data_IF_746694413752
#
_entry.id   IF_746694413752
#
_cell.length_a   1.000
_cell.length_b   1.000
_cell.length_c   1.000
_cell.angle_alpha   90.00
_cell.angle_beta   90.00
_cell.angle_gamma   90.00
#
_symmetry.space_group_name_H-M   'P 1'
#
loop_
_entity.id
_entity.type
_entity.pdbx_description
1 polymer ?
#
# COMPACT_ATOMS: atom_id res chain seq x y z
N UNK A 1 -0.71 7.17 0.33
CA UNK A 1 0.36 5.92 0.61
C UNK A 1 0.87 5.78 -0.93
N UNK A 2 2.08 6.06 -1.49
CA UNK A 2 1.96 5.92 -3.29
C UNK A 2 2.45 3.67 -3.18
N UNK A 3 1.97 3.03 -4.14
CA UNK A 3 2.14 1.64 -4.07
C UNK A 3 3.10 1.46 -5.79
N UNK A 4 3.79 0.38 -5.86
CA UNK A 4 4.49 0.26 -6.81
C UNK A 4 3.96 -1.53 -7.10
N UNK A 5 4.40 -2.39 -8.41
CA UNK A 5 4.07 -3.49 -8.38
C UNK A 5 5.38 -4.17 -8.56
N UNK A 6 5.51 -5.09 -7.71
CA UNK A 6 6.44 -6.22 -7.97
C UNK A 6 7.98 -5.84 -9.26
N UNK A 7 6.89 -6.03 -10.26
CA UNK A 7 7.77 -5.83 -11.28
C UNK A 7 7.98 -4.49 -12.00
N UNK A 8 7.06 -3.49 -11.71
CA UNK A 8 8.09 -1.98 -11.40
C UNK A 8 9.05 -1.86 -10.87
N UNK A 9 9.01 -2.25 -9.72
CA UNK A 9 10.19 -2.03 -8.38
C UNK A 9 11.05 -2.81 -8.87
N UNK A 10 10.99 -3.85 -9.63
CA UNK A 10 12.33 -4.85 -10.09
C UNK A 10 12.87 -3.86 -10.92
N UNK A 11 12.21 -3.64 -12.33
CA UNK A 11 12.69 -2.92 -12.98
C UNK A 11 13.49 -1.70 -12.90
N UNK A 12 12.79 -0.76 -11.60
CA UNK A 12 13.10 0.25 -11.19
C UNK A 12 14.77 -0.04 -10.81
N UNK A 13 15.03 -0.85 -10.11
CA UNK A 13 16.06 -1.47 -9.57
C UNK A 13 17.41 -1.86 -10.49
N UNK A 14 16.50 -2.21 -11.73
CA UNK A 14 17.36 -2.78 -12.88
C UNK A 14 18.17 -1.71 -13.88
N UNK A 15 16.94 -0.57 -13.88
CA UNK A 15 17.63 0.54 -13.81
C UNK A 15 18.65 1.48 -13.64
N UNK A 16 18.97 1.09 -12.15
CA UNK A 16 19.50 1.71 -11.08
C UNK A 16 21.35 0.88 -11.84
N UNK A 17 21.22 0.01 -10.78
CA UNK A 17 22.34 -1.32 -10.62
C UNK A 17 22.78 -2.26 -12.19
N UNK A 18 21.73 -2.12 -12.66
CA UNK A 18 21.93 -3.24 -14.48
C UNK A 18 20.97 -4.20 -14.85
N UNK A 19 20.62 -4.31 -16.08
CA UNK A 19 19.69 -5.41 -16.20
C UNK A 19 20.28 -7.13 -15.86
N UNK A 20 19.78 -7.41 -15.15
CA UNK A 20 20.19 -8.99 -15.29
C UNK A 20 19.33 -10.00 -15.43
N UNK A 21 17.93 -9.43 -15.96
CA UNK A 21 16.71 -10.45 -16.46
C UNK A 21 15.99 -10.42 -15.38
N UNK A 22 14.85 -10.87 -15.32
CA UNK A 22 13.71 -11.48 -14.40
C UNK A 22 13.51 -12.87 -14.36
N UNK A 23 13.30 -13.77 -13.28
CA UNK A 23 12.88 -15.56 -13.01
C UNK A 23 11.25 -15.22 -12.14
N UNK A 24 10.29 -15.45 -12.89
CA UNK A 24 9.00 -15.64 -11.78
C UNK A 24 8.91 -16.96 -10.97
N UNK A 25 8.88 -16.96 -10.13
CA UNK A 25 9.03 -18.23 -8.73
C UNK A 25 7.60 -18.28 -8.22
N UNK A 26 6.72 -17.56 -8.71
CA UNK A 26 4.85 -17.33 -8.23
C UNK A 26 5.08 -16.97 -6.90
N UNK A 27 4.00 -16.94 -6.47
CA UNK A 27 3.23 -16.17 -5.10
C UNK A 27 3.87 -17.38 -4.26
N UNK A 28 4.52 -16.92 -2.80
CA UNK A 28 5.05 -17.90 -2.08
C UNK A 28 3.23 -18.03 -1.01
N UNK A 29 4.08 -19.33 -0.23
CA UNK A 29 2.49 -19.10 0.80
C UNK A 29 2.67 -18.21 1.77
N UNK A 30 1.13 -17.56 2.42
CA UNK A 30 1.27 -16.38 2.89
C UNK A 30 1.39 -15.08 2.73
N UNK A 31 1.75 -14.72 1.48
CA UNK A 31 1.34 -13.84 0.38
C UNK A 31 -0.08 -13.22 0.33
N UNK A 32 -0.33 -12.11 -0.36
CA UNK A 32 -1.28 -11.68 -0.18
C UNK A 32 -1.21 -10.96 -1.55
N UNK A 33 -1.98 -10.65 -2.35
CA UNK A 33 -1.95 -10.05 -4.14
C UNK A 33 -1.65 -8.58 -3.88
N UNK A 34 -2.54 -8.22 -2.77
CA UNK A 34 -2.29 -6.91 -2.44
C UNK A 34 -2.53 -6.72 -0.80
N UNK A 35 -1.64 -5.42 0.17
CA UNK A 35 -1.83 -5.21 1.10
C UNK A 35 -2.91 -4.17 1.46
N UNK A 36 -3.75 -4.05 2.64
CA UNK A 36 -4.50 -3.34 3.10
C UNK A 36 -4.23 -2.51 4.45
N UNK A 37 -4.24 -1.78 4.45
CA UNK A 37 -3.66 -0.04 5.48
C UNK A 37 -5.25 -0.24 6.12
N UNK A 38 -6.48 0.04 5.24
CA UNK A 38 -7.42 -0.11 6.23
C UNK A 38 -8.19 -0.06 5.56
N UNK A 39 -9.21 -1.26 6.58
CA UNK A 39 -10.71 -1.80 5.76
C UNK A 39 -11.18 -0.78 6.16
N UNK A 40 -12.87 -1.43 5.38
CA UNK A 40 -13.77 -0.49 4.97
C UNK A 40 -14.08 -0.19 6.24
N UNK A 41 -14.36 -1.10 7.92
CA UNK A 41 -15.30 -0.55 8.55
C UNK A 41 -14.00 0.43 9.21
N UNK A 42 -12.97 0.66 9.39
CA UNK A 42 -12.05 1.45 9.57
C UNK A 42 -12.43 2.61 9.04
N UNK A 43 -12.35 2.77 7.80
CA UNK A 43 -12.15 3.78 6.98
C UNK A 43 -14.22 4.60 7.38
N UNK A 44 -15.35 3.92 7.49
CA UNK A 44 -16.09 4.44 7.96
C UNK A 44 -16.21 5.39 8.90
N UNK A 45 -15.17 5.37 10.03
CA UNK A 45 -14.93 5.64 11.53
C UNK A 45 -13.34 6.67 11.19
N UNK A 46 -13.02 6.71 9.78
CA UNK A 46 -11.65 7.53 9.74
C UNK A 46 -11.90 9.25 9.58
N UNK A 47 -10.49 10.01 10.08
CA UNK A 47 -11.16 11.20 9.36
C UNK A 47 -9.61 11.41 8.47
N UNK A 48 -10.06 12.06 7.49
CA UNK A 48 -8.73 11.96 6.56
C UNK A 48 -8.11 13.57 6.91
N UNK A 49 -6.80 13.84 7.35
CA UNK A 49 -6.03 14.87 7.93
C UNK A 49 -4.83 14.88 6.87
N UNK A 50 -5.09 14.81 5.44
CA UNK A 50 -4.57 15.07 4.31
C UNK A 50 -3.57 14.04 4.41
N UNK A 51 -2.33 14.03 4.85
CA UNK A 51 -1.54 13.03 4.63
C UNK A 51 -1.55 11.70 5.82
N UNK A 52 -3.01 11.82 6.46
CA UNK A 52 -2.66 10.75 7.32
C UNK A 52 -4.71 10.47 7.39
N UNK A 53 -4.92 8.85 7.71
CA UNK A 53 -6.28 8.85 8.37
C UNK A 53 -6.15 8.72 9.70
N UNK A 54 -7.29 9.17 10.63
CA UNK A 54 -6.96 8.98 12.33
C UNK A 54 -8.41 7.79 11.86
N UNK A 55 -8.24 6.74 12.75
CA UNK A 55 -9.38 5.78 12.98
C UNK A 55 -9.47 5.88 14.53
N UNK A 56 -10.89 6.41 14.38
CA UNK A 56 -11.68 6.51 15.99
C UNK A 56 -11.35 5.11 16.63
N UNK A 57 -11.43 5.24 17.78
CA UNK A 57 -11.59 4.02 18.54
C UNK A 57 -13.29 3.39 18.49
N UNK A 58 -13.08 2.53 18.65
CA UNK A 58 -14.33 2.15 18.81
C UNK A 58 -15.06 2.00 20.11
N UNK A 59 -15.94 3.22 20.46
CA UNK A 59 -16.71 3.56 21.78
C UNK A 59 -17.98 2.74 21.49
N UNK A 60 -18.28 1.88 21.21
CA UNK A 60 -19.47 0.62 21.33
C UNK A 60 -19.30 0.24 22.84
N UNK A 61 -19.91 0.63 23.22
CA UNK A 61 -20.16 0.32 24.80
C UNK A 61 -20.72 -1.36 24.73
N UNK A 62 -20.42 -2.16 25.36
CA UNK A 62 -20.53 -3.85 25.22
C UNK A 62 -21.72 -3.98 24.94
N UNK A 63 -22.74 -3.49 24.12
CA UNK A 63 -24.14 -3.70 23.54
C UNK A 63 -23.98 -3.89 22.07
N UNK A 64 -24.36 -5.61 22.30
CA UNK A 64 -23.90 -6.61 21.13
C UNK A 64 -25.72 -6.41 19.89
N UNK A 65 -26.02 -5.42 20.49
CA UNK A 65 -27.71 -4.82 19.71
C UNK A 65 -27.17 -3.97 18.63
N UNK A 66 -25.81 -3.03 18.17
CA UNK A 66 -25.62 -2.53 17.31
C UNK A 66 -25.02 -3.39 15.93
N UNK A 67 -24.69 -4.82 16.14
CA UNK A 67 -24.63 -5.92 15.19
C UNK A 67 -26.49 -5.62 14.21
N UNK A 68 -27.69 -6.20 14.77
CA UNK A 68 -29.07 -5.77 14.37
C UNK A 68 -29.90 -4.85 14.08
N UNK A 69 -29.64 -3.72 13.76
CA UNK A 69 -30.54 -2.75 13.15
C UNK A 69 -30.62 -2.89 12.07
N UNK A 70 -32.28 -3.15 11.59
CA UNK A 70 -32.76 -2.95 10.39
C UNK A 70 -32.95 -1.37 9.94
N UNK A 71 -32.35 -1.26 8.79
CA UNK A 71 -32.84 -0.39 7.90
C UNK A 71 -31.99 1.48 8.10
N UNK A 72 -30.50 1.44 7.50
CA UNK A 72 -30.59 2.53 7.42
C UNK A 72 -29.06 2.53 6.46
N UNK A 73 -29.41 1.50 5.08
CA UNK A 73 -28.28 1.12 4.14
C UNK A 73 -27.40 2.24 3.59
N UNK A 74 -26.32 3.37 4.22
CA UNK A 74 -25.61 3.66 3.79
C UNK A 74 -24.80 2.54 2.84
N UNK A 75 -24.65 1.93 1.95
CA UNK A 75 -23.88 0.82 1.37
C UNK A 75 -23.69 1.61 -0.26
N UNK A 76 -23.13 2.58 0.05
CA UNK A 76 -21.79 2.96 -0.75
C UNK A 76 -20.78 2.48 0.24
N UNK A 77 -20.25 1.90 -0.65
CA UNK A 77 -19.33 0.61 0.49
C UNK A 77 -18.52 1.50 -0.01
N UNK A 78 -17.88 2.44 0.31
CA UNK A 78 -16.10 3.10 0.24
C UNK A 78 -15.22 1.46 0.54
N UNK A 79 -14.44 1.19 -1.00
CA UNK A 79 -13.91 0.19 -0.75
C UNK A 79 -12.76 0.68 0.83
N UNK A 80 -12.36 -0.96 0.78
CA UNK A 80 -10.71 -0.64 1.36
C UNK A 80 -10.20 0.20 1.11
N UNK A 81 -9.07 0.72 1.80
CA UNK A 81 -8.19 1.87 1.35
C UNK A 81 -6.52 0.59 1.19
N UNK A 82 -6.71 -0.08 0.01
CA UNK A 82 -5.14 -1.08 -0.58
C UNK A 82 -3.79 -0.45 -1.07
N UNK A 83 -3.03 -1.27 -1.31
CA UNK A 83 -1.84 -1.14 -2.26
C UNK A 83 -2.23 -0.91 -3.82
N UNK A 84 -3.68 -1.60 -4.09
CA UNK A 84 -3.95 -1.89 -5.39
C UNK A 84 -4.93 -0.35 -5.63
N UNK A 85 -5.40 -0.14 -4.77
CA UNK A 85 -6.41 0.80 -5.32
C UNK A 85 -5.82 2.49 -4.47
N UNK A 86 -4.57 2.94 -4.28
CA UNK A 86 -4.02 4.03 -4.07
C UNK A 86 -3.18 4.37 -5.46
N UNK A 87 -2.53 5.98 -5.27
CA UNK A 87 -1.41 6.01 -6.28
C UNK A 87 -0.48 4.80 -6.84
N UNK A 88 -0.65 4.28 -7.74
CA UNK A 88 0.69 3.35 -8.40
C UNK A 88 1.64 4.20 -9.26
N UNK A 89 3.23 4.15 -8.53
CA UNK A 89 4.04 4.75 -9.75
C UNK A 89 4.07 3.67 -10.44
N UNK A 90 4.77 4.46 -11.65
CA UNK A 90 5.64 3.77 -12.69
C UNK A 90 6.91 3.68 -12.16
N UNK A 91 7.85 3.16 -13.38
CA UNK A 91 9.20 2.69 -12.93
C UNK A 91 9.86 3.88 -12.72
N UNK A 92 9.71 5.25 -13.81
CA UNK A 92 10.41 6.40 -13.13
C UNK A 92 10.00 7.43 -12.06
N UNK A 93 9.01 6.81 -11.48
CA UNK A 93 8.35 7.53 -10.37
C UNK A 93 9.01 6.28 -8.92
N UNK A 94 8.85 5.39 -9.13
CA UNK A 94 9.53 4.14 -8.51
C UNK A 94 11.28 4.66 -8.10
N UNK A 95 11.93 5.01 -9.40
CA UNK A 95 13.05 5.40 -9.47
C UNK A 95 13.45 6.05 -8.58
N UNK A 96 12.83 7.52 -8.17
CA UNK A 96 12.77 8.51 -7.86
C UNK A 96 12.73 8.67 -6.31
N UNK A 97 11.43 7.37 -5.74
CA UNK A 97 11.30 7.23 -4.83
C UNK A 97 12.56 6.45 -3.65
N UNK A 98 13.09 5.59 -4.49
CA UNK A 98 13.77 4.55 -3.69
C UNK A 98 15.46 5.70 -3.59
N UNK A 99 15.99 6.42 -4.66
CA UNK A 99 16.82 6.89 -4.99
C UNK A 99 16.84 8.09 -3.55
N UNK A 100 15.59 8.47 -3.16
CA UNK A 100 15.76 9.31 -1.88
C UNK A 100 15.68 8.57 -0.87
N UNK A 101 15.81 7.22 -0.59
CA UNK A 101 16.83 6.61 0.72
C UNK A 101 18.65 6.33 0.38
N UNK A 102 18.75 6.45 1.35
CA UNK A 102 20.35 6.74 1.87
C UNK A 102 20.98 5.66 1.17
N UNK A 103 20.31 3.97 2.15
CA UNK A 103 21.05 2.83 0.90
C UNK A 103 21.09 2.43 -0.04
N UNK A 104 20.47 3.25 -1.25
CA UNK A 104 20.33 3.10 -2.51
C UNK A 104 21.23 4.10 -3.04
N UNK A 105 21.20 4.91 -2.37
CA UNK A 105 22.44 5.92 -2.34
C UNK A 105 23.97 5.07 -2.47
N UNK A 106 24.13 4.64 -1.18
CA UNK A 106 25.53 4.26 -1.28
C UNK A 106 25.97 2.52 -1.34
N UNK A 107 24.55 2.12 -1.75
CA UNK A 107 24.91 1.09 -2.36
C UNK A 107 25.15 1.45 -4.43
N UNK A 108 24.51 2.66 -4.96
CA UNK A 108 25.08 2.87 -6.17
C UNK A 108 26.62 3.74 -6.47
N UNK A 109 26.74 4.29 -5.05
CA UNK A 109 28.44 4.57 -4.68
C UNK A 109 29.28 3.38 -4.86
N UNK A 110 29.32 2.40 -3.78
CA UNK A 110 30.17 1.37 -3.66
C UNK A 110 29.36 0.53 -5.19
N UNK A 111 28.56 0.02 -5.94
CA UNK A 111 28.66 -0.03 -6.97
C UNK A 111 29.18 0.34 -8.32
N UNK A 112 30.43 2.02 -7.97
CA UNK A 112 30.63 2.34 -9.11
C UNK A 112 29.60 3.57 -10.09
N UNK A 113 28.83 4.18 -9.26
CA UNK A 113 27.47 4.62 -10.40
C UNK A 113 27.25 5.12 -9.63
#
# INVERSE_FOLDING_TARGET
>A
SDASTIGVLAKAVQKLFGDTGTNVIGTRHGEKLYETLMTREERLRSTDMGHYFRVSADNRDLNYDKFFVKGEVHTMADEAYTSDNTNRLDVDGTVQKILGTDYVQEALKEAGR
#
